data_IF_612829931545
#
_entry.id   IF_612829931545
#
_cell.length_a   1.000
_cell.length_b   1.000
_cell.length_c   1.000
_cell.angle_alpha   90.00
_cell.angle_beta   90.00
_cell.angle_gamma   90.00
#
_symmetry.space_group_name_H-M   'P 1'
#
loop_
_entity.id
_entity.type
_entity.pdbx_description
1 polymer ?
#
# COMPACT_ATOMS: atom_id res chain seq x y z
N UNK A 1 -7.85 41.09 -3.08
CA UNK A 1 -7.60 40.30 -1.75
C UNK A 1 -6.48 39.04 -1.72
N UNK A 2 -5.24 39.27 -1.72
CA UNK A 2 -4.24 38.38 -1.85
C UNK A 2 -4.20 37.92 -0.15
N UNK A 3 -4.62 36.64 -0.03
CA UNK A 3 -4.65 35.91 1.35
C UNK A 3 -4.43 34.35 1.79
N UNK A 4 -4.81 33.86 0.16
CA UNK A 4 -4.55 32.12 0.18
C UNK A 4 -3.20 31.53 0.02
N UNK A 5 -2.70 32.24 -0.56
CA UNK A 5 -1.62 31.52 -1.62
C UNK A 5 -0.29 31.42 -0.58
N UNK A 6 0.01 32.51 0.49
CA UNK A 6 0.80 32.43 1.22
C UNK A 6 1.05 31.72 1.99
N UNK A 7 -0.12 31.06 2.63
CA UNK A 7 -0.22 29.73 3.56
C UNK A 7 0.23 28.52 2.86
N UNK A 8 -0.15 27.95 1.58
CA UNK A 8 0.04 26.89 1.54
C UNK A 8 1.32 26.91 1.26
N UNK A 9 2.06 27.39 -0.05
CA UNK A 9 3.69 27.32 -0.31
C UNK A 9 4.26 27.24 1.20
N UNK A 10 4.30 28.27 2.06
CA UNK A 10 4.77 27.81 3.67
C UNK A 10 4.19 26.60 4.54
N UNK A 11 3.86 25.65 3.94
CA UNK A 11 3.04 24.40 5.11
C UNK A 11 3.88 23.40 4.17
N UNK A 12 4.12 22.97 2.41
CA UNK A 12 4.83 21.81 1.83
C UNK A 12 6.29 22.53 2.24
N UNK A 13 6.68 23.38 2.17
CA UNK A 13 8.25 23.75 2.62
C UNK A 13 8.22 23.40 4.11
N UNK A 14 7.10 23.54 4.83
CA UNK A 14 7.22 22.53 6.21
C UNK A 14 7.39 21.42 6.46
N UNK A 15 6.40 20.23 5.61
CA UNK A 15 6.53 18.86 5.41
C UNK A 15 7.91 18.49 4.83
N UNK A 16 8.96 19.44 3.79
CA UNK A 16 9.97 19.08 3.50
C UNK A 16 11.07 19.23 3.94
N UNK A 17 11.19 20.23 5.00
CA UNK A 17 11.65 20.91 6.06
C UNK A 17 11.89 19.47 7.02
N UNK A 18 10.73 18.79 7.75
CA UNK A 18 10.41 17.97 8.55
C UNK A 18 11.14 16.84 7.98
N UNK A 19 11.10 16.25 6.73
CA UNK A 19 11.20 15.11 5.56
C UNK A 19 13.07 15.00 6.20
N UNK A 20 13.66 16.28 5.44
CA UNK A 20 15.14 16.35 5.89
C UNK A 20 15.98 15.75 7.05
N UNK A 21 14.98 16.87 8.09
CA UNK A 21 15.72 16.68 9.63
C UNK A 21 15.44 15.09 9.82
N UNK A 22 14.51 14.34 9.20
CA UNK A 22 13.79 13.25 10.06
C UNK A 22 15.13 12.04 9.55
N UNK A 23 15.22 12.39 7.91
CA UNK A 23 16.43 11.57 7.37
C UNK A 23 17.67 11.95 7.80
N UNK A 24 18.16 13.16 8.34
CA UNK A 24 19.21 13.35 8.71
C UNK A 24 19.71 12.47 10.57
N UNK A 25 18.85 12.73 10.87
CA UNK A 25 18.65 12.33 12.04
C UNK A 25 18.47 10.35 11.96
N UNK A 26 17.98 10.27 11.30
CA UNK A 26 18.04 8.19 10.69
C UNK A 26 19.82 8.15 10.51
N UNK A 27 19.99 9.08 9.64
CA UNK A 27 21.13 8.47 8.87
C UNK A 27 22.04 8.76 9.78
N UNK A 28 21.93 9.32 10.86
CA UNK A 28 22.88 9.19 11.96
C UNK A 28 23.03 8.46 13.41
N UNK A 29 21.67 8.05 13.76
CA UNK A 29 21.44 6.75 14.06
C UNK A 29 22.04 5.36 13.67
N UNK A 30 21.65 5.52 12.72
CA UNK A 30 21.90 3.93 11.76
C UNK A 30 23.54 3.97 11.31
N UNK A 31 23.97 4.92 11.46
CA UNK A 31 25.62 5.08 11.33
C UNK A 31 26.21 5.03 12.73
N UNK A 32 25.54 4.68 14.06
CA UNK A 32 26.53 4.65 15.37
C UNK A 32 25.63 3.87 15.84
N UNK A 33 24.84 2.83 15.66
CA UNK A 33 24.15 1.45 16.00
C UNK A 33 24.38 0.36 15.08
N UNK A 34 24.98 -0.59 15.29
CA UNK A 34 25.20 -2.01 14.40
C UNK A 34 23.72 -2.14 14.34
N UNK A 35 23.45 -2.66 13.19
CA UNK A 35 21.78 -3.16 12.46
C UNK A 35 21.16 -3.94 13.83
N UNK A 36 20.21 -3.60 14.36
CA UNK A 36 19.40 -3.73 15.32
C UNK A 36 17.91 -3.83 15.69
N UNK A 37 17.26 -2.76 15.68
CA UNK A 37 16.04 -2.03 15.60
C UNK A 37 15.24 -2.50 14.72
N UNK A 38 15.55 -1.43 13.62
CA UNK A 38 14.13 -1.63 12.25
C UNK A 38 14.35 -2.50 11.23
N UNK A 39 13.89 -2.84 10.60
CA UNK A 39 13.88 -3.53 9.41
C UNK A 39 14.32 -2.97 8.30
N UNK A 40 15.88 -3.48 7.64
CA UNK A 40 16.66 -2.45 6.72
C UNK A 40 16.49 -2.51 5.65
N UNK A 41 15.28 -3.62 5.07
CA UNK A 41 14.47 -3.88 4.12
C UNK A 41 13.30 -3.15 3.70
N UNK A 42 13.13 -2.29 5.14
CA UNK A 42 11.92 -1.33 4.15
C UNK A 42 11.84 -0.29 3.59
N UNK A 43 11.07 0.03 2.26
CA UNK A 43 11.86 1.04 1.45
C UNK A 43 11.35 2.54 2.00
N UNK A 44 10.33 2.62 3.21
CA UNK A 44 10.01 3.71 3.77
C UNK A 44 10.84 4.92 3.33
N UNK A 45 12.68 4.65 4.10
CA UNK A 45 13.70 5.47 3.92
C UNK A 45 14.24 5.56 2.24
N UNK A 46 14.09 4.96 1.36
CA UNK A 46 14.56 5.22 -0.25
C UNK A 46 13.19 5.96 -1.10
N UNK A 47 11.93 5.53 -0.61
CA UNK A 47 10.58 6.51 -0.99
C UNK A 47 11.50 7.59 -0.87
N UNK A 48 11.24 8.22 0.73
CA UNK A 48 10.94 9.49 0.90
C UNK A 48 12.25 10.46 0.48
N UNK A 49 13.26 9.63 0.41
CA UNK A 49 14.42 10.10 -0.32
C UNK A 49 14.41 10.47 -1.74
N UNK A 50 13.71 9.54 -2.21
CA UNK A 50 13.07 9.98 -4.06
C UNK A 50 12.72 11.11 -4.29
N UNK A 51 11.76 11.14 -3.27
CA UNK A 51 10.55 12.23 -3.09
C UNK A 51 11.79 13.69 -2.87
N UNK A 52 12.17 13.44 -1.82
CA UNK A 52 13.26 14.96 -1.72
C UNK A 52 13.66 14.75 -2.77
N UNK A 53 14.72 14.47 -3.28
CA UNK A 53 15.51 14.36 -4.06
C UNK A 53 14.83 14.57 -5.58
N UNK A 54 13.51 14.57 -5.90
CA UNK A 54 12.65 15.00 -7.23
C UNK A 54 12.40 16.88 -6.97
N UNK A 55 12.86 16.98 -5.61
CA UNK A 55 12.53 18.30 -5.38
C UNK A 55 13.42 19.66 -6.26
N UNK A 56 14.66 19.13 -6.52
CA UNK A 56 15.61 19.68 -6.69
C UNK A 56 16.02 20.77 -5.87
N UNK A 57 16.06 20.81 -4.63
CA UNK A 57 16.20 21.60 -3.78
C UNK A 57 17.68 21.16 -3.28
N UNK A 58 19.26 21.50 -2.82
CA UNK A 58 20.05 21.01 -2.52
C UNK A 58 20.43 20.55 -1.59
N UNK A 59 19.52 20.82 -0.24
CA UNK A 59 19.78 20.70 1.11
C UNK A 59 19.03 18.94 1.01
N UNK A 60 17.67 19.00 0.47
CA UNK A 60 17.03 17.75 0.14
C UNK A 60 17.74 16.93 -0.64
N UNK A 61 18.74 17.23 -1.49
CA UNK A 61 19.04 16.42 -2.44
C UNK A 61 20.65 15.45 -1.53
N UNK A 62 21.12 16.45 -0.68
CA UNK A 62 22.01 15.94 0.01
C UNK A 62 21.64 15.02 1.00
N UNK A 63 20.74 15.42 1.78
CA UNK A 63 20.28 14.84 2.94
C UNK A 63 19.47 12.92 1.75
N UNK A 64 18.79 13.03 1.35
CA UNK A 64 18.36 12.23 0.15
C UNK A 64 19.76 11.10 0.09
N UNK A 65 20.58 11.92 -0.77
CA UNK A 65 21.92 10.87 -1.00
C UNK A 65 22.51 10.13 -0.15
N UNK A 66 22.37 10.72 1.67
CA UNK A 66 22.76 10.42 1.97
C UNK A 66 22.41 9.64 3.07
N UNK A 67 20.47 9.60 3.02
CA UNK A 67 20.03 8.19 3.72
C UNK A 67 20.01 7.43 2.83
N UNK A 68 19.80 7.16 1.55
CA UNK A 68 19.59 6.47 0.48
C UNK A 68 21.05 5.15 0.78
N UNK A 69 22.50 5.91 0.90
CA UNK A 69 23.78 5.82 0.84
C UNK A 69 23.89 4.58 2.26
N UNK A 70 23.11 5.21 3.45
CA UNK A 70 22.93 4.28 4.89
C UNK A 70 22.46 3.19 4.51
N UNK A 71 20.67 3.22 4.39
CA UNK A 71 19.97 2.60 3.64
C UNK A 71 20.56 1.20 2.97
N UNK A 72 21.47 1.63 2.05
CA UNK A 72 21.63 0.43 1.06
C UNK A 72 22.94 -0.21 1.48
N UNK A 73 23.58 -0.28 2.88
CA UNK A 73 24.56 -0.74 3.28
C UNK A 73 24.16 -1.72 3.73
N UNK A 74 23.16 -1.86 4.33
CA UNK A 74 21.91 -2.69 5.13
C UNK A 74 21.15 -3.69 4.76
N UNK A 75 20.74 -2.91 3.93
CA UNK A 75 19.65 -3.76 2.89
C UNK A 75 19.83 -4.89 2.59
N UNK A 76 18.70 -5.36 2.63
CA UNK A 76 18.57 -7.15 2.51
C UNK A 76 18.88 -7.94 3.58
N UNK A 77 19.91 -7.35 4.52
CA UNK A 77 19.86 -8.53 5.72
C UNK A 77 18.76 -8.11 6.60
N UNK A 78 17.82 -9.50 6.71
CA UNK A 78 16.94 -9.64 7.28
C UNK A 78 15.87 -10.50 7.35
N UNK A 79 14.83 -10.57 7.76
CA UNK A 79 14.43 -12.20 7.61
C UNK A 79 13.76 -12.39 5.98
N UNK A 80 14.86 -13.58 5.64
CA UNK A 80 14.70 -13.87 4.33
C UNK A 80 13.45 -14.32 3.29
N UNK A 81 12.22 -13.48 3.67
CA UNK A 81 10.89 -13.93 2.84
C UNK A 81 10.76 -13.23 1.81
N UNK A 82 9.69 -13.23 0.74
CA UNK A 82 9.96 -12.42 -0.70
C UNK A 82 8.75 -11.27 -0.48
N UNK A 83 8.24 -10.91 0.39
CA UNK A 83 7.24 -9.90 0.45
C UNK A 83 7.65 -8.40 0.41
N UNK A 84 6.44 -7.80 0.52
CA UNK A 84 7.29 -6.38 0.51
C UNK A 84 7.27 -5.50 1.43
N UNK A 85 6.99 -6.18 2.80
CA UNK A 85 6.69 -4.97 3.78
C UNK A 85 7.63 -6.24 4.83
N UNK A 86 7.81 -5.91 6.11
CA UNK A 86 8.23 -6.57 7.55
C UNK A 86 9.34 -7.22 6.93
N UNK A 87 10.44 -6.21 6.27
CA UNK A 87 11.35 -6.71 6.61
C UNK A 87 11.76 -7.37 4.74
N UNK A 88 11.21 -7.97 3.94
CA UNK A 88 11.05 -8.65 3.03
C UNK A 88 11.53 -8.18 1.42
N UNK A 89 12.05 -9.06 0.99
CA UNK A 89 13.83 -9.10 -0.64
C UNK A 89 12.32 -8.00 -1.18
N UNK A 90 10.92 -8.18 -1.40
CA UNK A 90 10.63 -7.07 -2.61
C UNK A 90 9.92 -5.90 -2.24
N UNK A 91 10.69 -5.71 -0.88
CA UNK A 91 10.60 -4.42 -0.33
C UNK A 91 12.15 -3.65 0.06
N UNK A 92 12.87 -4.25 -0.29
CA UNK A 92 14.58 -4.24 -0.54
C UNK A 92 14.53 -3.60 -2.31
N UNK A 93 13.78 -4.20 -3.15
CA UNK A 93 14.01 -4.28 -4.41
C UNK A 93 13.25 -2.63 -4.67
N UNK A 94 12.07 -2.32 -4.23
CA UNK A 94 11.56 -1.42 -4.30
C UNK A 94 12.46 0.19 -3.82
N UNK A 95 13.17 -0.04 -2.54
CA UNK A 95 14.02 0.54 -1.73
C UNK A 95 15.13 1.16 -3.21
N UNK A 96 15.77 -0.21 -3.30
CA UNK A 96 16.85 -0.34 -4.81
C UNK A 96 16.78 0.64 -5.38
N UNK A 97 15.69 0.19 -6.38
CA UNK A 97 14.71 0.49 -7.79
C UNK A 97 14.61 2.38 -7.55
N UNK A 98 13.78 2.74 -6.63
CA UNK A 98 13.38 4.58 -6.10
C UNK A 98 15.16 4.88 -5.77
N UNK A 99 16.08 4.39 -4.74
CA UNK A 99 17.21 4.76 -4.40
C UNK A 99 17.78 4.72 -5.83
N UNK A 100 17.69 4.21 -6.72
CA UNK A 100 18.64 4.15 -7.98
C UNK A 100 18.35 5.66 -8.63
N UNK A 101 17.05 6.22 -8.66
CA UNK A 101 17.25 7.79 -9.05
C UNK A 101 17.87 8.74 -8.08
N UNK A 102 18.68 8.36 -7.13
CA UNK A 102 19.51 9.09 -6.12
C UNK A 102 21.45 8.33 -6.45
N UNK A 103 20.99 7.37 -6.11
CA UNK A 103 22.60 6.98 -6.74
C UNK A 103 22.49 5.85 -7.46
N UNK A 104 22.85 5.75 -8.81
CA UNK A 104 22.46 5.17 -10.20
C UNK A 104 23.46 3.85 -10.02
N UNK A 105 24.49 3.33 -9.29
CA UNK A 105 24.94 2.41 -8.88
C UNK A 105 24.17 1.19 -8.42
N UNK A 106 23.32 1.38 -7.43
CA UNK A 106 21.99 0.85 -7.40
C UNK A 106 21.16 0.00 -8.63
N UNK A 107 21.17 0.08 -9.52
CA UNK A 107 20.53 -0.07 -10.55
C UNK A 107 21.09 -1.58 -10.85
N UNK A 108 22.22 -2.03 -11.15
CA UNK A 108 22.57 -3.53 -11.15
C UNK A 108 22.44 -4.49 -10.26
N UNK A 109 22.27 -4.16 -8.86
CA UNK A 109 22.00 -4.68 -7.42
C UNK A 109 20.57 -4.75 -7.92
N UNK A 110 19.75 -3.67 -7.41
CA UNK A 110 18.26 -4.20 -8.02
C UNK A 110 17.73 -5.24 -9.09
N UNK A 111 18.75 -5.07 -9.86
CA UNK A 111 18.27 -6.31 -11.42
C UNK A 111 18.46 -7.39 -10.70
N UNK A 112 19.61 -7.88 -10.30
CA UNK A 112 20.43 -8.82 -9.63
C UNK A 112 18.80 -9.69 -8.56
N UNK A 113 18.50 -8.80 -7.52
CA UNK A 113 17.54 -9.22 -6.72
C UNK A 113 16.11 -9.75 -6.96
N UNK A 114 15.65 -8.70 -8.62
CA UNK A 114 14.45 -8.78 -9.26
C UNK A 114 14.73 -10.14 -9.99
N UNK A 115 15.64 -11.03 -10.66
CA UNK A 115 15.83 -11.77 -11.16
C UNK A 115 16.21 -13.09 -10.04
N UNK A 116 16.44 -12.84 -9.13
CA UNK A 116 16.42 -13.45 -7.54
C UNK A 116 14.88 -14.27 -7.40
N UNK A 117 14.19 -13.25 -7.33
CA UNK A 117 12.73 -13.04 -6.89
C UNK A 117 12.20 -13.79 -7.73
N UNK A 118 12.32 -13.45 -9.36
CA UNK A 118 11.83 -14.40 -10.29
C UNK A 118 11.92 -16.12 -9.93
N UNK A 119 13.39 -15.78 -10.23
CA UNK A 119 13.62 -17.43 -10.55
C UNK A 119 13.23 -18.21 -9.00
N UNK A 120 13.24 -17.62 -7.56
CA UNK A 120 12.87 -18.44 -6.73
C UNK A 120 11.56 -18.68 -6.42
N UNK A 121 10.62 -17.82 -7.18
CA UNK A 121 9.46 -18.00 -7.01
C UNK A 121 8.56 -19.24 -7.32
N UNK A 122 8.95 -20.06 -8.20
CA UNK A 122 8.07 -21.65 -8.19
C UNK A 122 8.76 -22.38 -7.06
N UNK A 123 9.49 -22.08 -6.74
CA UNK A 123 10.00 -23.11 -5.00
C UNK A 123 9.70 -22.75 -3.95
N UNK A 124 9.12 -21.37 -3.65
CA UNK A 124 8.86 -21.42 -2.42
C UNK A 124 7.51 -21.85 -1.98
N UNK A 125 7.10 -22.75 -2.51
CA UNK A 125 6.20 -23.97 -2.16
C UNK A 125 4.57 -23.23 -1.59
N UNK A 126 4.46 -21.69 -2.32
CA UNK A 126 3.25 -21.12 -2.08
C UNK A 126 2.31 -22.15 -1.89
N UNK A 127 1.43 -22.23 -0.54
CA UNK A 127 -0.23 -23.24 -0.70
C UNK A 127 -1.21 -22.14 -1.92
N UNK A 128 -1.95 -23.61 -1.82
CA UNK A 128 -3.06 -23.44 -2.69
C UNK A 128 -4.73 -23.95 -2.09
N UNK A 129 -4.77 -24.08 -1.25
CA UNK A 129 -5.71 -24.58 0.11
C UNK A 129 -5.57 -24.20 1.74
N UNK A 130 -5.62 -23.69 1.95
CA UNK A 130 -5.91 -23.44 4.01
C UNK A 130 -4.73 -22.84 3.81
N UNK A 131 -4.47 -21.50 2.84
CA UNK A 131 -3.82 -20.66 2.88
C UNK A 131 -3.37 -19.77 4.34
N UNK A 132 -2.26 -19.50 4.68
CA UNK A 132 -1.85 -18.45 5.31
C UNK A 132 -1.22 -16.93 4.39
N UNK A 133 -0.81 -16.02 5.24
CA UNK A 133 -0.87 -14.62 4.42
C UNK A 133 0.39 -14.99 3.86
N UNK A 134 1.74 -15.20 4.08
CA UNK A 134 2.72 -15.70 3.05
C UNK A 134 2.40 -16.50 1.85
N UNK A 135 1.50 -16.86 1.72
CA UNK A 135 0.63 -18.08 0.57
C UNK A 135 0.27 -16.88 -0.16
N UNK A 136 -0.51 -15.43 -0.61
CA UNK A 136 -0.69 -14.72 -1.08
C UNK A 136 -1.13 -13.12 -1.09
N UNK A 137 -0.88 -12.68 0.01
CA UNK A 137 -1.04 -11.39 0.98
C UNK A 137 -0.02 -10.08 0.42
N UNK A 138 -0.52 -8.85 0.38
CA UNK A 138 0.01 -7.46 0.12
C UNK A 138 0.98 -7.52 0.93
N UNK A 139 1.34 -8.24 2.13
CA UNK A 139 2.46 -7.61 2.90
C UNK A 139 3.73 -8.48 3.40
N UNK A 140 3.76 -9.88 3.08
CA UNK A 140 4.40 -10.65 3.33
C UNK A 140 4.42 -11.66 2.25
N UNK A 141 3.03 -11.79 1.34
CA UNK A 141 3.21 -12.90 0.28
C UNK A 141 3.54 -12.51 -1.02
N UNK A 142 2.77 -13.07 -2.30
CA UNK A 142 3.29 -13.10 -3.74
C UNK A 142 2.64 -11.50 -4.26
N UNK A 143 1.49 -10.85 -3.96
CA UNK A 143 0.96 -9.89 -3.77
C UNK A 143 1.39 -9.09 -4.21
N UNK A 144 2.48 -8.80 -2.59
CA UNK A 144 2.92 -8.05 -2.65
C UNK A 144 4.67 -8.05 -3.53
N UNK A 145 5.11 -9.09 -3.45
CA UNK A 145 5.81 -9.30 -4.68
C UNK A 145 5.77 -8.48 -5.74
N UNK A 146 4.37 -9.00 -6.22
CA UNK A 146 3.86 -8.71 -7.75
C UNK A 146 4.25 -7.15 -7.95
N UNK A 147 2.99 -6.47 -6.93
CA UNK A 147 3.27 -4.75 -6.88
C UNK A 147 5.02 -4.20 -7.16
N UNK A 148 6.20 -5.01 -6.12
CA UNK A 148 7.14 -4.50 -6.17
C UNK A 148 7.95 -4.64 -7.46
N UNK A 149 7.25 -5.33 -8.22
CA UNK A 149 8.29 -5.78 -9.13
C UNK A 149 7.20 -5.00 -10.44
N UNK A 150 6.01 -4.06 -10.56
CA UNK A 150 6.02 -2.74 -10.74
C UNK A 150 6.66 -1.46 -10.94
N UNK A 151 6.81 -1.63 -9.40
CA UNK A 151 6.94 -0.08 -9.02
C UNK A 151 8.18 0.45 -9.55
N UNK A 152 7.58 1.83 -10.32
CA UNK A 152 9.49 2.20 -10.88
C UNK A 152 9.93 1.80 -11.88
N UNK A 153 9.51 0.63 -13.01
CA UNK A 153 9.93 -0.19 -14.02
C UNK A 153 8.40 -0.91 -14.81
N UNK A 154 8.92 -1.09 -15.77
CA UNK A 154 8.06 -1.71 -16.55
C UNK A 154 8.60 -3.40 -16.36
N UNK A 155 7.89 -4.01 -15.90
CA UNK A 155 8.56 -5.72 -15.85
C UNK A 155 7.78 -6.42 -17.33
N UNK A 156 8.59 -7.73 -17.69
CA UNK A 156 8.39 -8.48 -18.58
C UNK A 156 6.89 -9.48 -18.28
N UNK A 157 6.52 -9.99 -19.08
CA UNK A 157 5.25 -11.48 -19.06
C UNK A 157 6.22 -12.02 -18.05
N UNK A 158 7.58 -12.51 -18.03
CA UNK A 158 7.71 -13.54 -17.86
C UNK A 158 8.37 -13.24 -16.36
N UNK A 159 8.70 -12.09 -15.97
CA UNK A 159 9.11 -11.42 -14.63
C UNK A 159 7.57 -11.21 -13.77
N UNK A 160 6.24 -11.37 -14.05
CA UNK A 160 5.61 -11.31 -13.84
C UNK A 160 4.50 -12.68 -13.59
N UNK A 161 4.62 -12.90 -14.38
CA UNK A 161 3.88 -14.99 -14.82
C UNK A 161 4.13 -15.43 -13.38
N UNK A 162 4.86 -16.29 -12.66
CA UNK A 162 4.99 -16.36 -11.63
C UNK A 162 4.00 -16.31 -10.44
N UNK A 163 4.31 -15.01 -10.17
CA UNK A 163 3.10 -14.77 -8.97
C UNK A 163 1.85 -14.19 -9.92
N UNK A 164 1.57 -13.89 -10.60
CA UNK A 164 0.41 -13.52 -11.40
C UNK A 164 -0.47 -15.23 -11.60
N UNK A 165 0.35 -15.96 -12.12
CA UNK A 165 -0.23 -17.30 -12.49
C UNK A 165 -0.31 -18.36 -11.05
N UNK A 166 0.06 -18.03 -9.26
CA UNK A 166 -0.20 -18.61 -8.64
C UNK A 166 -1.65 -17.51 -8.18
N UNK A 167 -2.08 -16.72 -7.69
CA UNK A 167 -2.74 -15.89 -7.34
C UNK A 167 -4.05 -16.02 -8.28
N UNK A 168 -3.61 -16.51 -9.80
CA UNK A 168 -4.85 -16.87 -10.40
C UNK A 168 -5.68 -17.57 -10.44
N UNK A 169 -4.71 -18.94 -9.72
CA UNK A 169 -5.13 -20.22 -9.37
C UNK A 169 -5.63 -20.37 -8.14
N UNK A 170 -5.57 -19.55 -7.24
CA UNK A 170 -6.41 -19.05 -5.88
C UNK A 170 -7.78 -18.71 -6.14
N UNK A 171 -7.68 -18.04 -7.38
CA UNK A 171 -9.13 -17.09 -7.72
C UNK A 171 -9.89 -18.05 -8.75
N UNK A 172 -9.79 -19.34 -8.85
CA UNK A 172 -10.36 -20.22 -10.04
C UNK A 172 -11.95 -20.43 -9.70
N UNK A 173 -12.69 -19.89 -8.62
CA UNK A 173 -13.72 -20.29 -8.56
C UNK A 173 -14.29 -18.97 -8.25
N UNK A 174 -16.31 -19.01 -8.24
CA UNK A 174 -16.26 -17.49 -8.02
C UNK A 174 -16.78 -17.27 -6.36
N UNK A 175 -16.74 -18.75 -5.04
CA UNK A 175 -16.27 -18.47 -3.72
C UNK A 175 -14.97 -18.21 -3.25
N UNK A 176 -14.00 -18.51 -4.39
CA UNK A 176 -12.83 -18.39 -3.72
C UNK A 176 -12.44 -19.11 -2.49
N UNK A 177 -12.52 -20.66 -2.75
CA UNK A 177 -12.66 -21.58 -1.64
C UNK A 177 -10.91 -21.41 -1.40
N UNK A 178 -10.04 -21.30 -1.99
CA UNK A 178 -9.04 -21.59 -1.98
C UNK A 178 -8.07 -20.51 -0.83
N UNK A 179 -8.47 -19.36 -1.24
CA UNK A 179 -8.44 -18.23 -0.13
C UNK A 179 -9.00 -18.32 0.97
N UNK A 180 -9.68 -19.19 1.36
CA UNK A 180 -10.16 -19.63 2.68
C UNK A 180 -8.60 -19.90 3.77
N UNK A 181 -8.25 -18.99 4.98
CA UNK A 181 -7.42 -19.51 5.95
C UNK A 181 -7.41 -20.74 6.66
N UNK A 182 -6.70 -21.80 6.47
CA UNK A 182 -6.64 -22.89 7.38
C UNK A 182 -5.31 -23.10 8.56
N UNK A 183 -4.66 -22.05 8.95
CA UNK A 183 -3.68 -21.77 9.44
C UNK A 183 -3.51 -21.13 10.73
N UNK A 184 -4.81 -20.35 11.19
CA UNK A 184 -4.80 -19.57 12.55
C UNK A 184 -5.60 -20.09 13.42
N UNK A 185 -5.99 -21.25 13.78
CA UNK A 185 -6.70 -22.23 14.89
C UNK A 185 -5.85 -21.86 15.82
N UNK A 186 -6.53 -21.48 16.98
CA UNK A 186 -5.78 -21.34 18.39
C UNK A 186 -4.76 -20.01 18.45
N UNK A 187 -4.67 -18.81 17.26
CA UNK A 187 -4.15 -17.94 17.01
C UNK A 187 -4.85 -16.81 18.05
N UNK A 188 -3.59 -16.19 18.75
CA UNK A 188 -4.05 -15.27 19.78
C UNK A 188 -4.71 -14.04 19.06
N UNK A 189 -4.48 -13.39 18.26
CA UNK A 189 -4.68 -12.37 17.22
C UNK A 189 -5.40 -12.62 15.95
N UNK A 190 -5.16 -13.88 15.64
CA UNK A 190 -5.73 -14.28 14.02
C UNK A 190 -6.96 -15.49 14.23
N UNK A 191 -7.14 -16.01 15.31
CA UNK A 191 -8.01 -17.11 15.52
C UNK A 191 -9.55 -17.04 14.95
N UNK A 192 -10.13 -15.28 14.98
CA UNK A 192 -11.42 -15.26 14.08
C UNK A 192 -10.73 -15.03 12.51
N UNK A 193 -9.84 -15.44 12.21
CA UNK A 193 -9.89 -15.21 10.60
C UNK A 193 -9.94 -16.72 9.92
N UNK A 194 -9.76 -17.97 11.25
CA UNK A 194 -9.61 -19.33 10.59
C UNK A 194 -10.35 -19.95 10.15
N UNK A 195 -10.51 -21.00 8.67
CA UNK A 195 -11.27 -21.28 8.16
C UNK A 195 -12.25 -19.92 7.30
N UNK A 196 -11.75 -18.58 7.47
CA UNK A 196 -12.35 -17.86 6.72
C UNK A 196 -11.55 -17.06 5.77
N UNK A 197 -12.28 -15.89 4.71
CA UNK A 197 -11.52 -15.06 3.45
C UNK A 197 -11.61 -13.80 4.15
N UNK A 198 -10.15 -13.03 4.15
CA UNK A 198 -9.99 -11.64 4.52
C UNK A 198 -10.54 -11.39 3.35
N UNK A 199 -11.12 -9.69 3.68
CA UNK A 199 -11.49 -9.09 2.50
C UNK A 199 -10.49 -7.75 2.22
N UNK A 200 -10.02 -7.62 2.94
CA UNK A 200 -8.75 -6.33 3.14
C UNK A 200 -7.71 -6.32 2.25
N UNK A 201 -7.37 -5.27 2.13
CA UNK A 201 -6.05 -4.83 1.29
C UNK A 201 -4.73 -5.25 1.55
N UNK A 202 -4.44 -5.09 2.67
CA UNK A 202 -3.25 -5.95 3.22
C UNK A 202 -2.80 -7.09 3.51
N UNK A 203 -4.16 -7.75 3.99
CA UNK A 203 -3.81 -9.13 4.37
C UNK A 203 -5.02 -9.93 3.41
N UNK A 204 -5.96 -9.93 2.38
CA UNK A 204 -6.79 -10.28 1.91
C UNK A 204 -6.95 -10.12 0.62
N UNK A 205 -8.36 -10.43 0.11
CA UNK A 205 -8.67 -10.37 -1.55
C UNK A 205 -8.46 -9.35 -1.79
N UNK A 206 -8.95 -7.83 -1.58
CA UNK A 206 -8.57 -6.73 -2.03
C UNK A 206 -7.00 -6.17 -3.15
N UNK A 207 -6.23 -7.26 -1.88
CA UNK A 207 -4.72 -6.96 -2.16
C UNK A 207 -4.39 -7.96 -3.05
N UNK A 208 -4.87 -9.09 -3.25
CA UNK A 208 -4.74 -9.95 -4.65
C UNK A 208 -5.30 -9.20 -5.42
N UNK A 209 -6.68 -8.72 -5.89
CA UNK A 209 -7.40 -7.69 -6.83
C UNK A 209 -6.27 -7.00 -7.16
N UNK A 210 -5.83 -5.97 -6.64
CA UNK A 210 -4.90 -5.40 -6.68
C UNK A 210 -3.28 -5.69 -7.11
N UNK A 211 -2.94 -6.54 -7.12
CA UNK A 211 -1.79 -7.18 -7.71
C UNK A 211 -2.24 -7.64 -9.19
N UNK A 212 -3.56 -8.34 -9.46
CA UNK A 212 -3.72 -9.00 -10.52
C UNK A 212 -3.79 -7.82 -11.22
N UNK A 213 -4.88 -6.61 -11.06
CA UNK A 213 -5.15 -5.20 -11.91
C UNK A 213 -4.04 -5.21 -12.55
N UNK A 214 -2.96 -4.74 -11.45
CA UNK A 214 -1.32 -4.40 -11.90
C UNK A 214 -0.89 -5.24 -13.29
N UNK A 215 -0.79 -6.78 -12.70
CA UNK A 215 -0.33 -7.56 -13.83
C UNK A 215 -1.17 -7.37 -15.01
N UNK A 216 -2.20 -7.09 -15.04
CA UNK A 216 -3.17 -6.94 -16.31
C UNK A 216 -3.36 -5.72 -16.93
N UNK A 217 -3.16 -4.66 -16.01
CA UNK A 217 -2.44 -3.53 -16.58
C UNK A 217 -1.24 -3.72 -18.05
N UNK A 218 -0.29 -4.42 -17.26
CA UNK A 218 1.04 -4.75 -17.67
C UNK A 218 1.45 -5.64 -18.98
N UNK A 219 0.53 -6.46 -18.97
CA UNK A 219 0.44 -7.31 -19.33
C UNK A 219 -0.30 -7.39 -20.89
N UNK A 220 -1.36 -6.47 -20.66
CA UNK A 220 -2.80 -6.54 -21.64
C UNK A 220 -3.64 -7.95 -21.40
N UNK A 221 -4.91 -7.84 -22.50
CA UNK A 221 -5.68 -8.75 -22.31
C UNK A 221 -5.45 -10.03 -23.34
N UNK A 222 -4.07 -9.98 -23.68
CA UNK A 222 -3.34 -10.69 -24.51
C UNK A 222 -4.15 -12.89 -24.63
N UNK A 223 -3.98 -12.97 -25.83
CA UNK A 223 -3.97 -14.60 -25.65
C UNK A 223 -2.77 -15.34 -25.12
N UNK A 224 -2.75 -16.37 -24.23
CA UNK A 224 -1.23 -16.57 -23.56
C UNK A 224 -0.98 -16.89 -22.40
N UNK A 225 -0.35 -16.86 -21.73
CA UNK A 225 -0.09 -17.20 -20.21
C UNK A 225 -1.15 -16.31 -18.94
N UNK A 226 -1.35 -15.25 -19.71
CA UNK A 226 -2.21 -13.94 -19.23
C UNK A 226 -3.61 -14.23 -19.30
N UNK A 227 -3.99 -15.25 -20.10
CA UNK A 227 -5.36 -15.68 -20.53
C UNK A 227 -6.79 -16.28 -19.09
N UNK A 228 -5.97 -16.02 -18.01
CA UNK A 228 -6.58 -16.58 -16.98
C UNK A 228 -6.67 -15.18 -16.59
N UNK A 229 -5.90 -14.41 -16.12
CA UNK A 229 -6.14 -13.03 -15.24
C UNK A 229 -7.33 -12.29 -15.06
N UNK A 230 -7.78 -11.91 -16.39
CA UNK A 230 -9.52 -11.32 -16.07
C UNK A 230 -10.34 -12.06 -15.94
N UNK A 231 -10.39 -12.91 -16.28
CA UNK A 231 -11.58 -14.41 -15.52
C UNK A 231 -11.00 -14.21 -13.67
N UNK A 232 -10.55 -14.53 -13.66
CA UNK A 232 -10.08 -14.46 -12.04
C UNK A 232 -10.07 -12.74 -11.40
N UNK A 233 -9.48 -11.97 -11.53
CA UNK A 233 -9.86 -10.77 -11.26
C UNK A 233 -11.12 -10.55 -11.72
N UNK A 234 -11.71 -10.98 -12.29
CA UNK A 234 -13.44 -10.47 -12.57
C UNK A 234 -14.31 -11.32 -11.28
N UNK A 235 -13.89 -12.60 -11.09
CA UNK A 235 -14.55 -13.11 -10.20
C UNK A 235 -14.10 -13.06 -8.56
N UNK A 236 -12.50 -12.25 -8.44
CA UNK A 236 -12.54 -11.44 -6.81
C UNK A 236 -13.44 -10.66 -6.68
N UNK A 237 -13.34 -9.79 -7.63
CA UNK A 237 -14.16 -8.21 -7.85
C UNK A 237 -15.53 -8.65 -7.27
N UNK A 238 -16.32 -9.64 -8.02
CA UNK A 238 -17.83 -9.95 -7.68
C UNK A 238 -17.75 -10.22 -6.39
N UNK A 239 -16.80 -11.24 -6.01
CA UNK A 239 -16.89 -11.49 -4.49
C UNK A 239 -16.32 -10.47 -3.50
N UNK A 240 -16.01 -9.80 -3.89
CA UNK A 240 -16.20 -8.72 -3.09
C UNK A 240 -17.27 -7.69 -2.89
N UNK A 241 -17.83 -7.33 -3.99
CA UNK A 241 -18.54 -6.46 -3.77
C UNK A 241 -19.55 -7.80 -3.44
N UNK A 242 -20.22 -8.60 -3.17
CA UNK A 242 -21.30 -9.48 -2.43
C UNK A 242 -20.73 -9.80 -1.08
N UNK A 243 -19.68 -9.22 -0.36
CA UNK A 243 -19.03 -9.49 1.38
C UNK A 243 -19.18 -7.89 1.50
N UNK A 244 -19.76 -6.87 0.71
CA UNK A 244 -20.06 -5.42 0.93
C UNK A 244 -21.28 -5.10 2.04
N UNK A 245 -21.56 -4.63 2.82
CA UNK A 245 -22.62 -3.82 3.58
C UNK A 245 -22.62 -2.68 3.73
N UNK A 246 -24.21 -2.31 4.45
CA UNK A 246 -23.76 -0.62 4.55
C UNK A 246 -24.10 -0.72 6.21
N UNK A 247 -23.18 0.13 6.95
CA UNK A 247 -23.21 0.29 8.69
C UNK A 247 -24.04 0.90 8.82
N UNK A 248 -23.93 1.40 10.57
CA UNK A 248 -24.69 2.39 10.78
C UNK A 248 -24.69 3.27 10.40
N UNK A 249 -23.97 3.90 10.06
CA UNK A 249 -23.56 5.86 9.56
C UNK A 249 -23.67 5.63 7.68
N UNK A 250 -24.42 4.60 7.54
CA UNK A 250 -25.17 4.99 6.06
C UNK A 250 -23.62 4.65 5.07
N UNK A 251 -22.35 3.89 5.51
CA UNK A 251 -21.17 3.92 5.09
C UNK A 251 -20.91 2.91 4.64
N UNK A 252 -21.45 2.51 2.42
CA UNK A 252 -20.73 1.20 2.29
C UNK A 252 -19.47 0.40 2.54
N UNK A 253 -19.36 -0.39 3.40
CA UNK A 253 -18.24 -1.12 3.83
C UNK A 253 -17.80 -2.45 3.52
N UNK A 254 -16.99 -3.05 3.92
CA UNK A 254 -16.57 -4.78 4.15
C UNK A 254 -16.21 -4.83 5.93
N UNK A 255 -16.48 -5.98 6.14
CA UNK A 255 -15.77 -6.25 7.75
C UNK A 255 -14.45 -7.13 7.14
N UNK A 256 -13.20 -7.37 8.34
CA UNK A 256 -12.20 -8.17 8.15
C UNK A 256 -12.38 -9.19 7.68
N UNK A 257 -13.67 -9.88 7.68
CA UNK A 257 -13.05 -11.20 6.86
C UNK A 257 -14.76 -11.31 5.89
N UNK A 258 -14.93 -12.14 4.98
CA UNK A 258 -16.23 -12.68 4.48
C UNK A 258 -17.02 -12.50 5.42
N UNK A 259 -18.48 -12.68 4.73
CA UNK A 259 -19.57 -12.77 5.17
C UNK A 259 -20.02 -14.58 5.51
N UNK A 260 -19.91 -15.25 4.79
CA UNK A 260 -19.87 -16.53 4.54
C UNK A 260 -21.55 -16.85 4.51
N UNK A 261 -22.36 -15.74 4.21
CA UNK A 261 -23.72 -15.91 4.60
C UNK A 261 -24.25 -15.26 5.80
N UNK A 262 -23.48 -15.47 6.68
CA UNK A 262 -24.28 -14.60 8.13
C UNK A 262 -24.74 -13.14 7.61
N UNK A 263 -25.46 -12.80 8.48
CA UNK A 263 -25.94 -11.59 8.50
C UNK A 263 -24.67 -10.51 8.80
N UNK A 264 -24.87 -9.41 7.85
CA UNK A 264 -23.82 -8.01 8.25
C UNK A 264 -23.70 -7.81 9.87
N UNK A 265 -22.53 -7.65 10.34
CA UNK A 265 -22.34 -7.26 10.97
C UNK A 265 -22.89 -5.77 11.71
N UNK A 266 -23.60 -5.63 12.68
CA UNK A 266 -24.57 -4.40 13.44
C UNK A 266 -23.36 -3.42 13.93
N UNK A 267 -24.13 -1.88 14.23
CA UNK A 267 -23.25 -1.08 14.55
C UNK A 267 -22.12 -0.48 13.16
N UNK A 268 -21.95 1.05 13.87
CA UNK A 268 -20.95 1.92 12.72
C UNK A 268 -19.35 1.03 12.88
N UNK A 269 -18.63 1.03 11.59
CA UNK A 269 -17.59 0.72 11.50
C UNK A 269 -16.61 1.59 11.52
N UNK A 270 -15.70 1.84 13.03
CA UNK A 270 -14.86 2.59 12.97
C UNK A 270 -13.45 2.50 12.37
N UNK A 271 -12.95 1.18 11.95
CA UNK A 271 -11.74 1.11 11.57
C UNK A 271 -12.02 1.10 9.93
N UNK A 272 -11.64 2.38 8.89
CA UNK A 272 -11.85 3.01 7.88
C UNK A 272 -10.20 3.20 7.36
N UNK A 273 -9.30 2.28 6.96
CA UNK A 273 -8.15 2.72 6.57
C UNK A 273 -7.86 2.27 5.30
N UNK A 274 -6.15 1.86 4.71
CA UNK A 274 -5.72 1.36 3.47
C UNK A 274 -6.05 -0.05 3.45
N UNK A 275 -5.65 -0.39 4.79
CA UNK A 275 -5.66 -2.25 5.01
C UNK A 275 -6.83 -3.17 5.27
N UNK A 276 -7.97 -2.08 5.65
CA UNK A 276 -9.48 -3.06 5.79
C UNK A 276 -10.33 -1.34 6.17
N UNK A 277 -11.68 -1.82 5.45
CA UNK A 277 -12.45 -1.33 5.09
C UNK A 277 -13.24 -0.63 3.97
N UNK A 278 -13.69 0.29 3.72
CA UNK A 278 -13.80 0.86 2.66
C UNK A 278 -12.86 1.58 1.50
N UNK A 279 -11.93 2.27 2.34
CA UNK A 279 -10.53 3.00 1.43
C UNK A 279 -10.15 2.06 0.53
N UNK A 280 -9.21 1.47 0.71
CA UNK A 280 -8.49 0.43 0.26
C UNK A 280 -9.23 -0.59 -0.40
N UNK A 281 -10.93 -1.13 -0.25
CA UNK A 281 -10.96 -2.21 -0.73
C UNK A 281 -11.98 -1.38 -1.95
N UNK A 282 -12.80 -0.51 -1.77
CA UNK A 282 -13.64 0.26 -3.33
C UNK A 282 -12.16 0.74 -3.73
N UNK A 283 -11.19 1.00 -3.52
CA UNK A 283 -9.93 1.41 -4.60
C UNK A 283 -9.49 0.35 -5.55
N UNK A 284 -9.26 -0.60 -4.67
CA UNK A 284 -9.06 -1.95 -5.26
C UNK A 284 -10.01 -2.31 -6.33
N UNK A 285 -11.49 -2.65 -6.36
CA UNK A 285 -12.55 -2.55 -6.96
C UNK A 285 -12.62 -1.89 -8.20
N UNK A 286 -12.70 -0.08 -7.89
CA UNK A 286 -12.66 0.51 -8.98
C UNK A 286 -11.81 0.44 -9.72
N UNK A 287 -10.19 0.55 -9.43
CA UNK A 287 -8.73 0.07 -10.30
C UNK A 287 -8.93 -0.93 -11.30
N UNK A 288 -9.68 -2.28 -10.61
CA UNK A 288 -9.80 -3.59 -11.36
C UNK A 288 -11.15 -3.75 -12.44
N UNK A 289 -12.21 -2.85 -12.18
CA UNK A 289 -13.06 -2.99 -12.70
C UNK A 289 -12.70 -1.62 -14.17
N UNK A 290 -12.23 -0.12 -13.78
CA UNK A 290 -11.82 0.31 -14.88
C UNK A 290 -10.54 -0.71 -15.90
N UNK A 291 -9.51 -1.28 -15.18
CA UNK A 291 -8.69 -2.41 -16.06
C UNK A 291 -9.57 -3.44 -16.93
N UNK A 292 -10.54 -3.85 -16.38
CA UNK A 292 -12.12 -5.03 -17.14
C UNK A 292 -12.71 -4.07 -18.07
N UNK A 293 -12.92 -2.81 -18.47
CA UNK A 293 -13.47 -2.08 -18.69
C UNK A 293 -15.15 -2.18 -17.83
N UNK A 294 -15.58 -2.88 -16.65
CA UNK A 294 -16.67 -2.74 -16.08
C UNK A 294 -16.81 -1.32 -15.75
N UNK A 295 -17.83 -1.10 -16.55
CA UNK A 295 -18.30 0.74 -15.68
C UNK A 295 -19.07 0.52 -14.45
N UNK A 296 -20.07 -0.33 -14.68
CA UNK A 296 -20.93 -0.38 -13.34
C UNK A 296 -20.37 -1.02 -12.28
N UNK A 297 -19.40 -1.83 -12.08
CA UNK A 297 -18.48 -2.74 -10.76
C UNK A 297 -18.06 -0.64 -10.51
N UNK A 298 -17.61 -0.23 -11.44
CA UNK A 298 -16.34 0.89 -11.20
C UNK A 298 -17.43 2.07 -10.52
N UNK A 299 -18.92 2.36 -10.98
CA UNK A 299 -19.47 3.58 -10.98
C UNK A 299 -20.08 3.05 -9.07
N UNK A 300 -20.40 1.69 -9.03
CA UNK A 300 -20.29 1.07 -7.82
C UNK A 300 -19.59 1.06 -6.79
N UNK A 301 -18.46 0.92 -6.99
CA UNK A 301 -17.07 0.78 -6.00
C UNK A 301 -16.76 2.51 -6.20
N UNK A 302 -17.01 3.64 -6.60
CA UNK A 302 -16.76 4.85 -6.75
C UNK A 302 -17.82 5.70 -5.55
N UNK A 303 -19.52 4.72 -6.02
CA UNK A 303 -20.40 5.32 -4.90
C UNK A 303 -19.94 4.88 -3.36
N UNK A 304 -19.38 3.71 -2.84
CA UNK A 304 -19.47 3.15 -1.80
C UNK A 304 -18.01 4.11 -1.30
N UNK A 305 -16.93 4.41 -1.85
CA UNK A 305 -15.90 5.87 -1.52
C UNK A 305 -16.50 6.64 -0.85
N UNK A 306 -17.43 7.13 -2.39
CA UNK A 306 -18.29 8.58 -1.77
C UNK A 306 -18.81 8.31 -0.19
N UNK A 307 -19.56 7.36 -0.34
CA UNK A 307 -20.85 7.21 0.96
C UNK A 307 -19.35 7.46 2.05
N UNK A 308 -18.57 7.08 2.43
CA UNK A 308 -17.46 7.36 2.83
C UNK A 308 -16.74 8.64 3.01
N UNK A 309 -16.35 8.71 1.80
CA UNK A 309 -16.15 10.43 1.97
C UNK A 309 -16.64 11.78 2.56
N UNK A 310 -18.24 11.51 2.36
CA UNK A 310 -19.27 12.25 2.94
C UNK A 310 -19.18 12.41 4.44
N UNK A 311 -18.95 10.96 4.71
CA UNK A 311 -19.42 10.62 6.28
C UNK A 311 -17.92 10.09 7.15
N UNK A 312 -16.93 10.68 6.71
CA UNK A 312 -15.60 10.62 7.28
C UNK A 312 -15.54 11.21 8.14
N UNK A 313 -15.59 10.89 9.59
CA UNK A 313 -15.01 11.50 10.89
C UNK A 313 -14.01 11.02 11.57
N UNK A 314 -12.64 12.15 10.93
CA UNK A 314 -11.59 11.87 12.38
C UNK A 314 -11.74 11.20 13.74
N UNK A 315 -12.79 11.93 14.15
CA UNK A 315 -13.06 10.95 15.66
C UNK A 315 -13.04 10.13 16.01
N UNK A 316 -13.76 9.91 14.76
CA UNK A 316 -14.67 8.12 15.32
C UNK A 316 -13.44 6.76 14.24
N UNK A 317 -12.71 7.69 13.66
CA UNK A 317 -12.24 6.57 12.24
C UNK A 317 -10.82 6.81 12.45
N UNK A 318 -10.03 7.99 13.44
CA UNK A 318 -8.91 7.67 13.86
C UNK A 318 -8.87 7.15 15.39
N UNK A 319 -8.64 6.13 15.84
CA UNK A 319 -8.50 5.41 16.70
C UNK A 319 -7.39 4.67 16.77
N UNK A 320 -7.21 4.82 18.46
CA UNK A 320 -5.65 4.13 18.67
C UNK A 320 -4.83 4.65 19.29
N UNK A 321 -4.07 4.17 20.51
CA UNK A 321 -3.12 4.45 21.62
C UNK A 321 -2.16 5.97 20.86
N UNK A 322 -1.17 5.03 20.05
CA UNK A 322 0.06 5.37 19.49
C UNK A 322 -0.18 6.06 18.18
N UNK A 323 0.70 7.27 17.62
CA UNK A 323 0.69 8.19 16.95
C UNK A 323 0.94 7.38 15.61
N UNK A 324 1.17 6.39 15.44
CA UNK A 324 1.17 5.75 13.79
C UNK A 324 -0.10 4.71 14.24
N UNK A 325 -1.11 5.11 15.03
CA UNK A 325 -2.48 4.40 14.85
C UNK A 325 -3.73 5.48 14.11
N UNK A 326 -3.09 6.48 14.18
CA UNK A 326 -3.77 8.05 14.05
C UNK A 326 -3.27 8.53 12.40
N UNK A 327 -2.27 8.61 12.40
CA UNK A 327 -1.47 9.15 11.18
C UNK A 327 -0.39 8.14 10.29
N UNK A 328 -0.11 7.11 10.44
CA UNK A 328 0.49 6.15 9.57
C UNK A 328 -0.42 5.72 7.99
N UNK A 329 0.40 5.54 7.31
CA UNK A 329 -0.50 5.04 5.64
C UNK A 329 -0.71 3.22 6.19
N UNK A 330 -0.67 2.65 6.94
CA UNK A 330 -1.37 1.30 7.24
C UNK A 330 -3.23 1.43 8.11
N UNK A 331 -2.81 2.58 8.72
CA UNK A 331 -3.97 2.63 9.60
C UNK A 331 -4.74 3.70 10.10
N UNK A 332 -3.91 4.88 9.49
CA UNK A 332 -4.39 5.99 9.95
C UNK A 332 -4.53 6.85 8.79
N UNK A 333 -4.46 8.05 9.29
CA UNK A 333 -5.30 8.89 8.38
C UNK A 333 -4.61 9.47 6.76
N UNK A 334 -3.06 9.23 6.66
CA UNK A 334 -2.52 9.19 5.51
C UNK A 334 -2.23 8.11 4.48
N UNK A 335 -3.13 6.71 4.89
CA UNK A 335 -3.33 5.97 3.76
C UNK A 335 -5.02 6.22 3.13
N UNK A 336 -5.87 7.16 4.24
CA UNK A 336 -7.17 7.18 3.67
C UNK A 336 -6.66 8.23 2.80
N UNK A 337 -5.80 9.07 2.82
CA UNK A 337 -5.07 10.69 2.08
C UNK A 337 -5.24 10.23 0.54
N UNK A 338 -3.89 8.86 0.88
CA UNK A 338 -3.75 8.58 -0.05
C UNK A 338 -4.29 7.88 -1.26
N UNK A 339 -5.32 7.17 -0.83
CA UNK A 339 -6.71 6.95 -1.57
C UNK A 339 -7.69 7.73 -1.80
N UNK A 340 -8.10 8.74 -1.41
CA UNK A 340 -8.73 9.99 -1.36
C UNK A 340 -7.76 10.74 -2.85
N UNK A 341 -6.88 11.00 -2.48
CA UNK A 341 -6.41 11.13 -3.52
C UNK A 341 -6.25 10.93 -5.44
N UNK A 342 -6.10 9.43 -4.82
CA UNK A 342 -6.16 8.14 -5.78
C UNK A 342 -7.67 8.52 -6.71
N UNK A 343 -8.77 8.54 -5.76
CA UNK A 343 -10.09 8.44 -6.53
C UNK A 343 -9.98 9.89 -6.81
N UNK A 344 -9.47 10.71 -6.61
CA UNK A 344 -9.37 12.08 -6.76
C UNK A 344 -9.17 12.92 -8.19
N UNK A 345 -8.27 11.89 -8.26
CA UNK A 345 -7.02 12.34 -9.79
C UNK A 345 -7.69 11.04 -10.87
N UNK A 346 -8.02 9.92 -10.68
CA UNK A 346 -8.61 8.81 -11.87
C UNK A 346 -10.27 8.80 -11.90
N UNK A 347 -10.65 8.72 -10.55
CA UNK A 347 -12.11 8.75 -10.94
C UNK A 347 -13.14 10.41 -10.47
N UNK A 348 -11.90 11.29 -10.33
CA UNK A 348 -12.58 12.59 -10.71
C UNK A 348 -13.52 12.85 -9.57
N UNK A 349 -14.05 12.24 -8.17
CA UNK A 349 -14.67 12.17 -7.25
C UNK A 349 -14.31 13.45 -6.45
N UNK A 350 -15.72 14.46 -6.40
CA UNK A 350 -15.37 15.77 -5.77
C UNK A 350 -15.79 15.64 -4.03
N UNK A 351 -16.16 14.15 -3.96
CA UNK A 351 -16.09 14.16 -2.43
C UNK A 351 -14.74 13.69 -2.17
N UNK A 352 -13.94 12.99 -2.86
CA UNK A 352 -12.96 12.39 -2.38
C UNK A 352 -11.69 13.60 -2.56
N UNK A 353 -11.93 14.48 -3.78
CA UNK A 353 -11.22 15.95 -3.38
C UNK A 353 -11.08 16.31 -2.21
N UNK A 354 -12.47 16.53 -1.74
CA UNK A 354 -13.08 17.32 -0.42
C UNK A 354 -12.29 16.49 0.77
N UNK A 355 -12.43 15.38 0.59
CA UNK A 355 -11.89 14.48 2.36
C UNK A 355 -10.21 14.76 1.80
N UNK A 356 -9.50 14.69 0.25
CA UNK A 356 -8.30 14.53 0.37
C UNK A 356 -8.17 16.14 0.88
N UNK A 357 -8.68 17.15 0.54
CA UNK A 357 -8.07 18.52 1.33
C UNK A 357 -8.46 18.65 2.89
N UNK A 358 -9.21 18.28 3.16
CA UNK A 358 -9.12 17.90 4.87
C UNK A 358 -8.25 17.23 5.12
N UNK A 359 -8.02 15.82 4.64
CA UNK A 359 -7.03 14.79 5.09
C UNK A 359 -5.31 15.60 5.53
N UNK A 360 -5.16 16.33 4.15
CA UNK A 360 -3.98 17.28 3.89
C UNK A 360 -3.60 18.34 4.91
N UNK A 361 -5.06 18.91 5.36
CA UNK A 361 -4.85 20.01 6.49
C UNK A 361 -4.62 19.31 8.00
N UNK A 362 -5.20 18.23 8.47
CA UNK A 362 -5.40 17.38 8.97
C UNK A 362 -3.57 16.67 9.39
N UNK A 363 -3.09 16.52 8.66
CA UNK A 363 -2.06 16.05 8.47
C UNK A 363 -0.76 16.82 9.06
N UNK A 364 -1.27 18.12 8.10
CA UNK A 364 0.08 19.42 8.16
C UNK A 364 -0.47 20.34 9.56
N UNK A 365 -1.12 20.08 10.35
CA UNK A 365 -1.50 20.50 11.60
C UNK A 365 -0.51 19.77 12.43
N UNK A 366 -0.37 18.51 12.48
CA UNK A 366 -0.13 17.41 13.07
C UNK A 366 1.04 16.84 12.95
N UNK A 367 2.39 17.79 12.26
CA UNK A 367 3.65 17.67 11.54
C UNK A 367 4.79 17.32 12.79
N UNK A 368 4.18 18.06 14.42
CA UNK A 368 4.72 17.43 15.70
C UNK A 368 4.93 16.00 15.66
N UNK A 369 3.42 15.52 15.97
CA UNK A 369 3.46 14.29 15.77
C UNK A 369 4.02 13.00 14.73
N UNK A 370 3.99 13.38 13.76
CA UNK A 370 5.02 12.84 12.30
C UNK A 370 6.14 12.73 12.98
N UNK A 371 7.14 14.31 13.37
CA UNK A 371 7.93 14.16 13.79
C UNK A 371 8.04 13.04 15.23
N UNK A 372 7.28 12.96 16.35
CA UNK A 372 7.75 11.73 17.25
C UNK A 372 7.57 9.91 16.50
N UNK A 373 6.82 10.16 15.48
CA UNK A 373 6.73 8.88 14.84
C UNK A 373 8.59 8.68 14.37
N UNK A 374 9.06 9.47 13.70
CA UNK A 374 10.52 9.63 13.85
C UNK A 374 11.38 9.07 14.48
N UNK A 375 11.39 9.42 15.64
CA UNK A 375 11.88 8.39 16.76
C UNK A 375 11.53 7.37 17.01
N UNK A 376 10.35 6.49 17.26
CA UNK A 376 10.35 5.33 16.58
C UNK A 376 10.47 4.27 15.60
N UNK A 377 10.39 4.92 14.15
CA UNK A 377 11.04 4.73 13.33
C UNK A 377 10.41 5.12 11.66
N UNK A 378 11.47 4.94 10.79
CA UNK A 378 11.04 5.38 9.60
C UNK A 378 10.91 4.58 8.16
N UNK A 379 10.21 3.33 8.67
CA UNK A 379 8.93 1.93 7.89
C UNK A 379 8.31 2.91 7.20
N UNK A 380 7.14 2.72 5.88
CA UNK A 380 6.75 2.58 5.18
C UNK A 380 5.31 3.00 5.77
N UNK A 381 4.69 1.83 5.99
CA UNK A 381 3.60 1.46 6.55
C UNK A 381 2.84 1.85 7.86
N UNK A 382 3.94 1.79 9.24
CA UNK A 382 3.84 2.27 10.55
C UNK A 382 4.58 3.50 11.07
N UNK A 383 5.60 4.06 10.07
CA UNK A 383 6.53 4.96 10.72
C UNK A 383 6.33 6.56 9.67
N UNK A 384 7.29 7.55 10.13
CA UNK A 384 7.18 8.52 9.87
C UNK A 384 7.18 8.56 8.66
N UNK A 385 8.02 8.08 7.67
CA UNK A 385 7.95 7.96 6.31
C UNK A 385 6.83 8.17 5.28
N UNK A 386 5.99 7.17 5.99
CA UNK A 386 4.50 6.84 5.15
C UNK A 386 4.00 8.29 5.28
N UNK A 387 3.51 9.32 6.27
CA UNK A 387 2.57 10.35 6.33
C UNK A 387 3.40 11.00 5.57
N UNK A 388 4.93 11.28 5.48
CA UNK A 388 5.53 12.50 4.60
C UNK A 388 5.36 11.64 3.35
N UNK A 389 5.44 10.71 3.03
CA UNK A 389 4.85 10.17 1.39
C UNK A 389 4.06 10.77 1.24
N UNK A 390 2.87 10.61 1.64
CA UNK A 390 1.63 10.57 1.33
C UNK A 390 1.44 12.27 1.29
N UNK A 391 2.07 12.66 1.84
CA UNK A 391 1.51 14.75 2.10
C UNK A 391 2.33 15.32 1.18
N UNK A 392 3.69 14.91 0.87
CA UNK A 392 4.69 15.34 -0.87
C UNK A 392 3.79 14.53 -1.65
N UNK A 393 3.39 13.40 -2.06
CA UNK A 393 2.30 12.76 -3.03
C UNK A 393 1.42 13.68 -3.33
N UNK A 394 0.43 14.11 -2.78
CA UNK A 394 -0.90 14.52 -2.26
C UNK A 394 -0.71 16.07 -2.74
N UNK A 395 0.40 16.79 -2.23
CA UNK A 395 0.24 18.09 -2.31
C UNK A 395 1.16 18.73 -3.33
N UNK A 396 2.23 17.90 -3.56
CA UNK A 396 3.02 18.99 -4.95
C UNK A 396 3.20 18.37 -6.37
N UNK A 397 1.95 17.11 -6.33
CA UNK A 397 2.30 16.11 -8.02
C UNK A 397 3.49 15.77 -8.03
N UNK A 398 3.95 15.42 -6.76
CA UNK A 398 5.07 14.34 -6.76
C UNK A 398 5.05 13.24 -7.33
N UNK A 399 6.60 12.98 -7.63
CA UNK A 399 6.57 11.52 -7.96
C UNK A 399 5.66 10.32 -7.88
N UNK A 400 4.89 9.74 -8.44
CA UNK A 400 3.75 8.64 -7.85
C UNK A 400 4.44 7.10 -8.37
N UNK A 401 5.87 6.73 -8.54
CA UNK A 401 6.55 6.00 -8.86
C UNK A 401 6.31 4.61 -7.68
N UNK A 402 5.97 4.91 -6.60
CA UNK A 402 6.09 4.35 -4.77
C UNK A 402 4.63 3.81 -4.67
N UNK A 403 3.58 4.45 -5.01
CA UNK A 403 2.09 4.31 -5.11
C UNK A 403 1.85 3.08 -5.53
N UNK A 404 2.59 1.80 -6.13
CA UNK A 404 2.36 0.38 -6.61
C UNK A 404 2.53 -0.37 -5.06
N UNK A 405 3.15 0.30 -4.37
CA UNK A 405 3.52 -0.48 -2.71
C UNK A 405 2.45 -0.95 -2.12
N UNK A 406 1.37 -0.12 -2.33
CA UNK A 406 -0.11 0.49 -1.65
C UNK A 406 -1.18 0.05 -2.84
N UNK A 407 -0.52 -0.25 -3.66
CA UNK A 407 -1.99 -0.83 -5.03
C UNK A 407 -2.37 -0.09 -5.37
N UNK A 408 -1.90 1.47 -5.36
CA UNK A 408 -2.16 2.71 -5.98
C UNK A 408 -1.59 3.15 -7.14
N UNK A 409 -2.00 4.08 -8.30
CA UNK A 409 -1.27 4.68 -9.18
C UNK A 409 -1.78 6.34 -9.00
#
# INVERSE_FOLDING_TARGET
MPHHTASAESTGTAATRLAVRLLDAWSARSRAEPAGAELPSDPGVPVLAALLYATGDPEAERSAARAVAVWARDAGRGPAHCGLYDGGLAGTLVGLRLGAGVHPGLTPVADRLRDHLVRTAPTLGHRREQVAFPDYDLIVGPSGTLLALTAGTSPTPAQLGPFADHLTGLCDADALPRLRTGQYAGHPNLGWLDGRINTGTGHGVAGVVTALTAALRRLGPAPGPASGLAPALGRATRWLVRQSFDDARSIRTWDGAGLDDAPPPGGARARQAWCYGTPGVSWALWDAADALGDRETADWAAAAFTSLAERYDERFHLFGDRPSDLLALCHGASGVLAVADAFARHAALPAAAALRARLLTHLRTRLPEVAALGATGMGLLGGAAGPLCALLTADHDAARTWLPCLGLR
#
